data_IF_046752189468
#
_entry.id   IF_046752189468
#
_cell.length_a   1.000
_cell.length_b   1.000
_cell.length_c   1.000
_cell.angle_alpha   90.00
_cell.angle_beta   90.00
_cell.angle_gamma   90.00
#
_symmetry.space_group_name_H-M   'P 1'
#
loop_
_entity.id
_entity.type
_entity.pdbx_description
1 polymer ?
#
# COMPACT_ATOMS: atom_id res chain seq x y z
N UNK A 1 56.04 6.88 -48.83
CA UNK A 1 54.89 7.81 -48.10
C UNK A 1 53.36 8.34 -48.87
N UNK A 2 52.24 7.56 -49.60
CA UNK A 2 51.22 7.82 -49.40
C UNK A 2 50.35 6.87 -48.96
N UNK A 3 48.69 6.99 -48.93
CA UNK A 3 47.86 8.33 -48.86
C UNK A 3 46.68 7.64 -48.26
N UNK A 4 46.02 8.57 -47.69
CA UNK A 4 44.44 8.29 -47.47
C UNK A 4 43.37 7.76 -48.01
N UNK A 5 42.76 7.05 -47.52
CA UNK A 5 41.30 7.32 -48.41
C UNK A 5 40.41 6.28 -47.33
N UNK A 6 39.11 7.27 -47.11
CA UNK A 6 37.88 6.54 -45.93
C UNK A 6 37.27 5.27 -46.22
N UNK A 7 36.72 4.45 -45.33
CA UNK A 7 35.03 3.82 -45.26
C UNK A 7 34.64 3.66 -44.39
N UNK A 8 33.14 4.84 -44.23
CA UNK A 8 31.90 4.90 -43.27
C UNK A 8 31.21 3.92 -44.11
N UNK A 9 30.41 2.50 -43.49
CA UNK A 9 29.59 2.16 -43.50
C UNK A 9 29.66 0.98 -42.66
N UNK A 10 28.36 0.69 -42.24
CA UNK A 10 28.12 -0.55 -41.48
C UNK A 10 28.11 -0.82 -40.29
N UNK A 11 26.62 0.27 -39.48
CA UNK A 11 25.94 -0.04 -38.36
C UNK A 11 24.64 0.04 -38.69
N UNK A 12 23.89 -0.92 -39.43
CA UNK A 12 23.13 -1.37 -39.41
C UNK A 12 22.36 -3.23 -38.40
N UNK A 13 22.03 -3.35 -37.86
CA UNK A 13 20.36 -4.01 -37.22
C UNK A 13 20.66 -4.02 -36.06
N UNK A 14 19.44 -4.13 -35.37
CA UNK A 14 18.38 -4.94 -34.13
C UNK A 14 18.24 -4.09 -32.86
N UNK A 15 17.54 -3.11 -32.87
CA UNK A 15 16.62 -2.41 -31.84
C UNK A 15 15.40 -1.78 -32.46
N UNK A 16 14.46 -3.08 -32.92
CA UNK A 16 12.67 -2.36 -33.36
C UNK A 16 12.18 -3.65 -32.68
N UNK A 17 12.12 -4.06 -31.45
CA UNK A 17 10.62 -4.75 -30.78
C UNK A 17 9.82 -4.09 -30.95
N UNK A 18 9.01 -3.52 -31.68
CA UNK A 18 7.60 -3.31 -31.65
C UNK A 18 6.68 -3.64 -30.72
N UNK A 19 6.41 -3.51 -29.66
CA UNK A 19 5.59 -4.38 -29.43
C UNK A 19 4.13 -3.59 -29.68
N UNK A 20 3.67 -5.39 -29.96
CA UNK A 20 2.61 -5.75 -30.25
C UNK A 20 1.83 -5.39 -29.08
N UNK A 21 0.78 -4.00 -29.25
CA UNK A 21 -0.29 -3.54 -27.96
C UNK A 21 -1.22 -4.41 -28.81
N UNK A 22 -1.38 -5.62 -28.31
CA UNK A 22 -3.11 -6.50 -28.56
C UNK A 22 -3.73 -6.23 -27.46
N UNK A 23 -4.54 -4.99 -27.83
CA UNK A 23 -5.73 -4.60 -26.93
C UNK A 23 -6.37 -5.91 -26.91
N UNK A 24 -6.33 -6.55 -26.09
CA UNK A 24 -7.39 -7.33 -25.57
C UNK A 24 -8.13 -6.97 -25.44
N UNK A 25 -9.58 -7.53 -26.01
CA UNK A 25 -11.07 -7.04 -25.75
C UNK A 25 -11.56 -7.36 -24.46
N UNK A 26 -11.30 -6.16 -23.69
CA UNK A 26 -12.24 -5.71 -22.58
C UNK A 26 -13.30 -6.36 -22.53
N UNK A 27 -13.64 -7.55 -22.53
CA UNK A 27 -15.04 -8.36 -22.07
C UNK A 27 -15.02 -7.88 -20.84
N UNK A 28 -16.04 -6.57 -20.68
CA UNK A 28 -17.17 -6.17 -19.47
C UNK A 28 -17.52 -7.89 -18.98
N UNK A 29 -17.37 -9.23 -18.90
CA UNK A 29 -17.93 -9.43 -18.70
C UNK A 29 -18.51 -9.65 -17.23
N UNK A 30 -19.42 -8.63 -16.67
CA UNK A 30 -20.04 -9.23 -15.18
C UNK A 30 -18.95 -8.37 -14.05
N UNK A 31 -18.32 -7.59 -14.03
CA UNK A 31 -16.88 -7.49 -12.93
C UNK A 31 -17.48 -6.15 -11.98
N UNK A 32 -18.67 -5.85 -11.64
CA UNK A 32 -18.81 -4.68 -10.91
C UNK A 32 -20.47 -4.88 -10.13
N UNK A 33 -21.40 -6.02 -10.06
CA UNK A 33 -22.87 -5.35 -9.50
C UNK A 33 -23.00 -6.18 -8.57
N UNK A 34 -23.39 -7.41 -9.09
CA UNK A 34 -24.45 -8.52 -8.28
C UNK A 34 -23.69 -9.66 -8.23
N UNK A 35 -22.82 -11.07 -8.54
CA UNK A 35 -23.17 -12.49 -8.55
C UNK A 35 -21.54 -12.70 -8.19
N UNK A 36 -21.21 -13.95 -7.32
CA UNK A 36 -20.47 -14.47 -7.18
C UNK A 36 -19.55 -13.93 -6.08
N UNK A 37 -19.20 -15.47 -5.06
CA UNK A 37 -18.37 -15.11 -3.62
C UNK A 37 -17.45 -14.73 -4.11
N UNK A 38 -16.55 -14.13 -5.26
CA UNK A 38 -15.41 -12.97 -5.27
C UNK A 38 -15.69 -11.83 -5.02
N UNK A 39 -16.91 -11.37 -5.32
CA UNK A 39 -17.41 -10.05 -5.11
C UNK A 39 -17.60 -9.41 -3.36
N UNK A 40 -17.94 -10.58 -2.67
CA UNK A 40 -18.93 -10.18 -0.99
C UNK A 40 -17.62 -10.57 -0.96
N UNK A 41 -16.31 -10.80 -0.89
CA UNK A 41 -15.44 -11.33 -0.39
C UNK A 41 -14.44 -10.09 -0.29
N UNK A 42 -14.04 -9.85 -1.70
CA UNK A 42 -13.30 -8.57 -2.26
C UNK A 42 -13.73 -7.45 -0.99
N UNK A 43 -15.31 -7.02 -1.51
CA UNK A 43 -16.02 -6.07 -1.04
C UNK A 43 -15.93 -6.24 0.94
N UNK A 44 -15.69 -7.27 1.32
CA UNK A 44 -15.46 -7.73 2.94
C UNK A 44 -13.73 -7.26 3.11
N UNK A 45 -13.41 -7.33 2.50
CA UNK A 45 -11.69 -7.45 2.41
C UNK A 45 -11.31 -5.55 2.46
N UNK A 46 -11.96 -5.31 1.24
CA UNK A 46 -11.40 -3.42 1.07
C UNK A 46 -12.40 -3.04 2.57
N UNK A 47 -13.64 -3.19 2.96
CA UNK A 47 -14.00 -2.52 3.79
C UNK A 47 -13.32 -2.97 5.12
N UNK A 48 -12.82 -3.96 5.77
CA UNK A 48 -11.79 -4.44 6.65
C UNK A 48 -10.40 -3.76 6.56
N UNK A 49 -9.77 -3.43 4.89
CA UNK A 49 -8.40 -2.25 5.90
C UNK A 49 -8.74 -1.15 5.54
N UNK A 50 -9.98 -0.43 4.82
CA UNK A 50 -10.45 0.92 5.15
C UNK A 50 -10.86 0.91 6.94
N UNK A 51 -11.81 0.28 7.35
CA UNK A 51 -11.96 0.01 8.95
C UNK A 51 -11.24 -0.17 9.75
N UNK A 52 -10.20 -0.86 9.52
CA UNK A 52 -9.01 -1.37 10.63
C UNK A 52 -7.56 -0.60 10.43
N UNK A 53 -7.75 0.18 9.32
CA UNK A 53 -6.68 1.78 9.64
C UNK A 53 -7.08 2.47 10.30
N UNK A 54 -8.28 3.19 9.84
CA UNK A 54 -9.30 4.37 10.72
C UNK A 54 -9.28 3.84 12.50
N UNK A 55 -9.17 2.53 12.45
CA UNK A 55 -9.16 2.16 14.09
C UNK A 55 -7.84 2.39 14.49
N UNK A 56 -7.14 1.52 13.53
CA UNK A 56 -5.19 1.65 13.82
C UNK A 56 -5.06 3.27 14.47
N UNK A 57 -5.32 3.91 13.58
CA UNK A 57 -4.91 5.14 13.35
C UNK A 57 -5.79 5.97 14.84
N UNK A 58 -6.75 5.45 15.38
CA UNK A 58 -7.32 6.12 16.72
C UNK A 58 -6.30 5.13 17.82
N UNK A 59 -6.22 4.64 17.85
CA UNK A 59 -5.49 3.64 18.57
C UNK A 59 -3.68 4.46 19.06
N UNK A 60 -3.63 4.75 17.70
CA UNK A 60 -1.84 5.25 17.79
C UNK A 60 -2.57 7.07 18.17
N UNK A 61 -3.25 7.37 17.77
CA UNK A 61 -3.22 8.94 18.25
C UNK A 61 -4.08 9.11 19.77
N UNK A 62 -4.95 7.83 20.29
CA UNK A 62 -4.98 7.49 21.89
C UNK A 62 -3.66 7.19 22.34
N UNK A 63 -2.43 6.31 21.75
CA UNK A 63 -1.41 5.93 22.49
C UNK A 63 -0.62 6.77 22.55
N UNK A 64 -0.25 8.03 21.75
CA UNK A 64 0.51 9.33 21.71
C UNK A 64 -0.04 10.46 23.09
N UNK A 65 -1.15 10.06 22.81
CA UNK A 65 -1.72 11.09 24.39
C UNK A 65 -1.91 10.55 25.65
N UNK A 66 -1.65 9.10 25.81
CA UNK A 66 -1.10 8.42 26.95
C UNK A 66 -0.05 8.10 26.99
N UNK A 67 1.05 8.54 26.43
CA UNK A 67 2.48 9.03 26.40
C UNK A 67 2.71 9.49 27.44
N UNK A 68 1.73 10.53 27.65
CA UNK A 68 2.20 11.98 28.82
C UNK A 68 3.18 12.54 28.18
N UNK A 69 4.21 12.32 29.56
CA UNK A 69 5.68 13.06 29.35
C UNK A 69 6.87 12.42 28.86
N UNK A 70 6.20 10.68 28.37
CA UNK A 70 7.60 9.80 27.53
C UNK A 70 7.59 10.39 26.18
N UNK A 71 8.58 11.38 25.57
CA UNK A 71 9.01 11.93 24.57
C UNK A 71 9.30 11.18 23.43
N UNK A 72 9.84 9.43 23.98
CA UNK A 72 9.97 8.55 22.88
C UNK A 72 8.87 7.66 22.40
N UNK A 73 7.71 7.59 23.50
CA UNK A 73 6.74 7.38 23.54
C UNK A 73 5.91 7.77 21.94
N UNK A 74 5.81 8.82 22.49
CA UNK A 74 4.73 10.42 21.93
C UNK A 74 5.64 10.55 20.55
N UNK A 75 7.05 10.18 20.31
CA UNK A 75 7.29 10.75 18.94
C UNK A 75 7.30 9.27 18.02
N UNK A 76 7.82 8.09 18.87
CA UNK A 76 7.41 6.65 17.88
C UNK A 76 5.44 6.35 17.37
N UNK A 77 4.39 6.95 18.40
CA UNK A 77 3.41 7.11 17.76
C UNK A 77 3.00 7.96 16.18
N UNK A 78 3.82 9.34 16.94
CA UNK A 78 3.36 10.56 15.79
C UNK A 78 4.20 9.53 14.35
N UNK A 79 5.28 9.16 14.67
CA UNK A 79 5.97 8.05 13.15
C UNK A 79 4.99 7.31 12.74
N UNK A 80 4.33 6.20 13.23
CA UNK A 80 3.50 5.76 13.33
C UNK A 80 2.26 6.23 12.65
N UNK A 81 1.33 7.20 13.23
CA UNK A 81 0.44 7.90 12.41
C UNK A 81 0.54 8.89 10.99
N UNK A 82 1.84 8.68 11.08
CA UNK A 82 2.42 9.58 9.57
C UNK A 82 2.48 8.83 8.72
N UNK A 83 3.03 7.48 9.04
CA UNK A 83 2.85 6.28 7.61
C UNK A 83 1.95 6.07 7.86
N UNK A 84 0.82 5.65 8.49
CA UNK A 84 -0.88 5.33 8.48
C UNK A 84 -1.30 6.00 7.40
N UNK A 85 -1.14 7.54 7.71
CA UNK A 85 -1.43 8.92 6.63
C UNK A 85 -0.93 8.45 5.35
N UNK A 86 0.56 8.08 5.06
CA UNK A 86 0.99 7.45 3.83
C UNK A 86 0.03 6.20 3.10
N UNK A 87 -0.28 5.42 3.84
CA UNK A 87 -0.72 4.79 3.54
C UNK A 87 -2.14 4.71 2.89
N UNK A 88 -3.14 5.65 4.05
CA UNK A 88 -4.36 6.32 3.78
C UNK A 88 -4.42 6.69 1.86
N UNK A 89 -3.08 7.56 1.82
CA UNK A 89 -2.52 8.03 0.70
C UNK A 89 -2.96 7.60 -0.68
N UNK A 90 -2.05 6.21 -0.48
CA UNK A 90 -1.84 4.98 -1.45
C UNK A 90 -3.12 4.41 -1.57
N UNK A 91 -4.29 4.00 -0.58
CA UNK A 91 -5.20 3.54 -0.77
C UNK A 91 -6.26 5.09 -1.15
N UNK A 92 -6.05 5.97 -0.85
CA UNK A 92 -7.03 6.91 -1.85
C UNK A 92 -6.81 7.31 -3.45
N UNK A 93 -5.11 6.71 -3.91
CA UNK A 93 -5.25 6.60 -5.02
C UNK A 93 -5.66 5.00 -5.88
N UNK A 94 -5.51 4.20 -5.05
CA UNK A 94 -5.96 3.51 -5.56
C UNK A 94 -7.52 3.38 -5.97
N UNK A 95 -8.66 4.00 -5.04
CA UNK A 95 -9.82 4.31 -4.99
C UNK A 95 -10.20 5.20 -5.93
N UNK A 96 -9.56 6.46 -6.24
CA UNK A 96 -9.54 7.09 -7.54
C UNK A 96 -9.69 6.65 -8.76
N UNK A 97 -8.68 5.45 -8.83
CA UNK A 97 -8.58 4.74 -9.97
C UNK A 97 -9.89 3.65 -10.54
N UNK A 98 -10.29 3.25 -9.49
CA UNK A 98 -10.99 2.19 -9.27
C UNK A 98 -12.73 2.78 -9.78
N UNK A 99 -12.59 3.78 -9.29
CA UNK A 99 -13.59 4.90 -9.57
C UNK A 99 -13.77 6.12 -10.90
N UNK A 100 -13.01 5.12 -11.52
CA UNK A 100 -12.64 5.70 -12.73
C UNK A 100 -12.29 4.66 -13.65
N UNK A 101 -12.62 3.66 -13.12
CA UNK A 101 -12.92 1.85 -13.81
C UNK A 101 -11.42 1.92 -14.65
N UNK A 102 -10.27 2.21 -13.97
CA UNK A 102 -9.37 1.76 -14.04
C UNK A 102 -8.55 0.70 -12.88
N UNK A 103 -7.22 -0.14 -13.32
CA UNK A 103 -6.73 -0.93 -12.85
C UNK A 103 -6.28 -0.38 -11.58
N UNK A 104 -6.07 -0.66 -10.16
CA UNK A 104 -5.38 -0.43 -8.94
C UNK A 104 -4.27 -0.11 -9.75
N UNK A 105 -3.54 1.15 -9.54
CA UNK A 105 -2.43 1.88 -9.84
C UNK A 105 -1.11 0.84 -9.10
N UNK A 106 -0.05 0.24 -9.44
CA UNK A 106 1.08 -0.12 -8.76
C UNK A 106 2.05 0.51 -7.81
N UNK A 107 1.92 1.84 -7.67
CA UNK A 107 2.71 2.62 -7.12
C UNK A 107 1.38 3.08 -5.94
N UNK A 108 0.24 3.08 -6.03
CA UNK A 108 -0.78 3.17 -5.40
C UNK A 108 -0.80 1.77 -3.85
N UNK A 109 -0.33 0.76 -4.21
CA UNK A 109 -0.42 -0.52 -3.82
C UNK A 109 0.82 -0.30 -2.90
N UNK A 110 1.95 -0.17 -3.59
CA UNK A 110 3.33 0.46 -2.87
C UNK A 110 3.26 1.33 -1.75
N UNK A 111 2.87 2.42 -2.22
CA UNK A 111 2.55 2.99 -1.18
C UNK A 111 1.90 3.03 0.12
N UNK A 112 1.02 1.76 -0.26
CA UNK A 112 -0.17 1.09 0.83
C UNK A 112 0.94 0.73 1.56
N UNK A 113 1.31 -0.39 1.15
CA UNK A 113 2.36 -1.60 2.04
C UNK A 113 3.77 -0.63 2.41
N UNK A 114 3.75 -0.17 1.80
CA UNK A 114 5.26 0.89 2.74
C UNK A 114 4.77 1.45 3.80
N UNK A 115 3.42 2.44 4.01
CA UNK A 115 3.08 2.90 4.65
C UNK A 115 2.24 2.21 5.99
N UNK A 116 2.57 1.30 5.72
CA UNK A 116 1.54 0.05 6.48
C UNK A 116 3.17 -0.45 7.30
N UNK A 117 4.27 -0.73 6.80
CA UNK A 117 5.73 -1.34 6.93
C UNK A 117 6.47 -0.32 7.72
N UNK A 118 6.29 1.05 8.04
CA UNK A 118 6.60 1.87 8.53
C UNK A 118 5.99 2.06 9.85
N UNK A 119 4.47 2.24 9.56
CA UNK A 119 3.41 2.20 10.95
C UNK A 119 3.96 0.78 11.85
N UNK A 120 4.37 -0.70 11.14
CA UNK A 120 4.55 -1.48 11.98
C UNK A 120 6.02 -1.19 12.59
N UNK A 121 7.25 -0.72 11.92
CA UNK A 121 8.26 -0.19 12.16
C UNK A 121 8.48 0.68 13.50
N UNK A 122 7.24 1.44 13.25
CA UNK A 122 7.49 2.88 14.44
C UNK A 122 6.87 1.97 15.57
N UNK A 123 5.44 1.40 15.73
CA UNK A 123 5.30 0.70 16.88
C UNK A 123 5.92 -0.58 17.45
N UNK A 124 6.62 -1.17 16.64
CA UNK A 124 7.72 -2.17 17.15
C UNK A 124 8.71 -1.42 17.99
N UNK A 125 9.20 -0.03 17.64
CA UNK A 125 10.38 0.91 18.55
C UNK A 125 9.71 1.51 19.88
N UNK A 126 8.15 1.26 20.17
CA UNK A 126 7.80 1.70 21.57
C UNK A 126 8.35 0.68 22.29
N UNK A 127 9.01 1.08 23.42
CA UNK A 127 9.43 0.39 24.66
C UNK A 127 8.97 0.90 25.82
N UNK A 128 8.03 0.53 27.01
CA UNK A 128 7.48 1.14 27.86
C UNK A 128 7.69 0.03 28.72
N UNK A 129 7.52 0.63 30.22
CA UNK A 129 7.92 -0.73 31.71
C UNK A 129 5.91 -0.32 31.98
N UNK A 130 5.19 0.92 31.29
CA UNK A 130 4.04 1.17 31.83
C UNK A 130 3.11 -0.12 31.24
N UNK A 131 2.00 -1.28 31.93
CA UNK A 131 1.40 -1.80 31.77
C UNK A 131 0.36 -1.34 30.74
N UNK A 132 -0.09 -0.33 30.78
CA UNK A 132 -1.35 0.23 30.00
C UNK A 132 -0.51 0.75 28.55
N UNK A 133 0.74 1.26 28.42
CA UNK A 133 0.74 1.36 27.15
C UNK A 133 1.91 0.31 26.24
N UNK A 134 2.47 -0.77 27.03
CA UNK A 134 2.40 -1.72 26.65
C UNK A 134 1.21 -2.67 25.53
N UNK A 135 0.10 -2.85 26.76
CA UNK A 135 -1.22 -3.14 26.52
C UNK A 135 -1.73 -2.29 24.65
N UNK A 136 -1.74 -1.06 25.42
CA UNK A 136 -2.64 0.04 24.09
C UNK A 136 -1.40 -0.56 22.46
N UNK A 137 0.05 -0.04 23.05
CA UNK A 137 0.73 -1.00 21.92
C UNK A 137 0.71 -2.43 20.76
N UNK A 138 0.61 -2.98 21.92
CA UNK A 138 -0.43 -4.83 21.13
C UNK A 138 -1.22 -4.67 20.67
N UNK A 139 -2.04 -4.00 21.39
CA UNK A 139 -3.91 -4.00 20.54
C UNK A 139 -3.47 -3.16 19.00
N UNK A 140 -2.70 -1.90 18.90
CA UNK A 140 -2.36 -1.19 17.53
C UNK A 140 -1.61 -2.01 16.72
N UNK A 141 -0.70 -2.91 17.10
CA UNK A 141 -0.14 -3.80 16.47
C UNK A 141 -1.16 -4.84 16.04
N UNK A 142 -1.66 -5.56 16.40
CA UNK A 142 -2.93 -6.65 16.14
C UNK A 142 -3.70 -6.34 15.55
N UNK A 143 -4.48 -4.80 15.53
CA UNK A 143 -5.19 -4.33 14.25
C UNK A 143 -4.81 -3.50 13.37
N UNK A 144 -3.25 -3.36 13.31
CA UNK A 144 -2.51 -3.28 12.19
C UNK A 144 -2.53 -4.46 11.36
N UNK A 145 -1.84 -5.47 11.96
CA UNK A 145 -1.48 -6.65 11.35
C UNK A 145 -2.71 -7.64 11.10
N UNK A 146 -4.09 -7.44 11.43
CA UNK A 146 -5.19 -7.55 10.75
C UNK A 146 -5.78 -6.71 9.15
N UNK A 147 -5.23 -5.81 9.32
CA UNK A 147 -5.51 -4.50 8.20
C UNK A 147 -4.38 -5.37 7.52
N UNK A 148 -3.39 -5.55 7.51
CA UNK A 148 -2.31 -6.01 6.46
C UNK A 148 -2.86 -6.67 5.69
N UNK A 149 -3.63 -7.95 6.86
CA UNK A 149 -4.06 -9.19 6.28
C UNK A 149 -4.93 -9.21 5.54
N UNK A 150 -5.94 -8.30 5.87
CA UNK A 150 -7.59 -7.99 4.85
C UNK A 150 -6.39 -6.79 3.62
N UNK A 151 -5.75 -6.31 3.34
CA UNK A 151 -5.10 -5.64 2.23
C UNK A 151 -4.88 -6.50 1.13
N UNK A 152 -3.87 -7.76 1.91
CA UNK A 152 -3.51 -8.74 1.36
C UNK A 152 -4.56 -9.44 0.63
N UNK A 153 -5.74 -9.73 1.35
CA UNK A 153 -6.98 -10.91 0.49
C UNK A 153 -7.20 -9.52 -0.19
N UNK A 154 -7.48 -8.51 -0.08
CA UNK A 154 -7.84 -7.80 -1.55
C UNK A 154 -6.97 -8.35 -2.65
N UNK A 155 -5.72 -7.98 -2.77
CA UNK A 155 -4.66 -8.05 -3.60
C UNK A 155 -4.69 -10.12 -3.75
N UNK A 156 -5.01 -10.65 -3.45
CA UNK A 156 -4.86 -12.09 -3.64
C UNK A 156 -6.57 -12.76 -4.49
N UNK A 157 -7.14 -11.84 -4.09
CA UNK A 157 -8.61 -12.19 -4.44
C UNK A 157 -9.32 -10.97 -5.78
N UNK A 158 -9.21 -10.02 -5.86
CA UNK A 158 -10.43 -8.91 -6.25
C UNK A 158 -10.05 -8.21 -8.13
#
# INVERSE_FOLDING_TARGET
MARFTSFIVGFLLFFCNAWMTLAAPVEIEGRQLLGGLGGIGCNLARIQTVTGLRRTIREVDQLAQAAGADTATANAAANARTALDTAQGGINQIAVALFSGNPPPQAGRDITEQGFNDAKAALNSITSTDPAITAAVAEAQADLDRTISAGQRVVARC
#
